data_IF_312887322736
#
_entry.id   IF_312887322736
#
_cell.length_a   1.000
_cell.length_b   1.000
_cell.length_c   1.000
_cell.angle_alpha   90.00
_cell.angle_beta   90.00
_cell.angle_gamma   90.00
#
_symmetry.space_group_name_H-M   'P 1'
#
loop_
_entity.id
_entity.type
_entity.pdbx_description
1 polymer ?
#
# COMPACT_ATOMS: atom_id res chain seq x y z
N UNK A 1 -11.23 -10.34 6.80
CA UNK A 1 -10.34 -9.39 7.25
C UNK A 1 -10.24 -9.30 8.25
N UNK A 2 -8.98 -9.37 9.12
CA UNK A 2 -8.52 -9.05 10.50
C UNK A 2 -9.01 -7.19 10.72
N UNK A 3 -9.62 -7.17 11.88
CA UNK A 3 -10.07 -5.69 12.08
C UNK A 3 -9.04 -4.86 12.37
N UNK A 4 -8.55 -4.07 11.80
CA UNK A 4 -6.93 -3.17 12.23
C UNK A 4 -6.52 -3.13 13.32
N UNK A 5 -7.25 -2.36 14.44
CA UNK A 5 -7.21 -2.44 15.67
C UNK A 5 -6.44 -3.89 16.36
N UNK A 6 -6.68 -5.11 15.90
CA UNK A 6 -6.11 -6.17 15.89
C UNK A 6 -4.63 -6.20 15.65
N UNK A 7 -4.12 -5.64 15.06
CA UNK A 7 -2.78 -5.63 14.24
C UNK A 7 -1.77 -4.52 14.94
N UNK A 8 -1.18 -5.14 15.59
CA UNK A 8 -0.39 -4.26 16.97
C UNK A 8 1.36 -5.23 16.74
N UNK A 9 1.64 -4.27 17.52
CA UNK A 9 3.46 -4.50 17.76
C UNK A 9 3.38 -6.14 18.05
N UNK A 10 2.88 -6.27 19.49
CA UNK A 10 2.66 -7.20 20.17
C UNK A 10 2.58 -8.54 19.48
N UNK A 11 0.91 -8.31 18.72
CA UNK A 11 0.22 -9.31 17.95
C UNK A 11 1.50 -9.93 16.34
N UNK A 12 2.59 -8.74 16.20
CA UNK A 12 3.48 -8.90 15.31
C UNK A 12 4.58 -9.76 15.84
N UNK A 13 4.89 -9.39 17.11
CA UNK A 13 5.89 -9.98 17.69
C UNK A 13 5.20 -11.32 18.42
N UNK A 14 4.31 -11.39 18.33
CA UNK A 14 3.81 -13.08 18.62
C UNK A 14 3.47 -14.27 17.66
N UNK A 15 3.32 -13.49 16.41
CA UNK A 15 3.16 -14.37 15.09
C UNK A 15 5.16 -14.60 14.98
N UNK A 16 5.86 -13.79 15.39
CA UNK A 16 7.19 -13.88 14.83
C UNK A 16 7.75 -15.25 15.65
N UNK A 17 7.21 -15.13 16.89
CA UNK A 17 7.67 -16.13 18.07
C UNK A 17 7.05 -17.88 17.65
N UNK A 18 6.03 -17.53 17.20
CA UNK A 18 5.31 -18.68 17.10
C UNK A 18 6.07 -19.61 15.83
N UNK A 19 6.32 -18.71 14.90
CA UNK A 19 6.33 -19.50 13.32
C UNK A 19 8.04 -19.10 12.88
N UNK A 20 8.95 -18.18 14.32
CA UNK A 20 10.34 -18.53 13.87
C UNK A 20 10.52 -18.11 12.40
N UNK A 21 10.01 -17.11 12.18
CA UNK A 21 10.11 -16.45 10.75
C UNK A 21 9.92 -14.85 11.02
N UNK A 22 10.07 -13.87 10.11
CA UNK A 22 9.62 -12.71 9.83
C UNK A 22 8.25 -12.64 9.81
N UNK A 23 7.43 -11.83 10.46
CA UNK A 23 6.07 -11.95 9.88
C UNK A 23 5.83 -10.57 9.40
N UNK A 24 4.90 -11.27 7.37
CA UNK A 24 4.82 -10.54 6.64
C UNK A 24 3.33 -10.17 6.34
N UNK A 25 2.38 -9.42 6.82
CA UNK A 25 0.94 -9.90 6.42
C UNK A 25 0.33 -9.14 5.07
N UNK A 26 -0.08 -9.64 4.21
CA UNK A 26 -1.00 -8.80 3.13
C UNK A 26 -2.76 -8.67 4.26
N UNK A 27 -2.76 -7.44 4.23
CA UNK A 27 -4.00 -7.17 5.33
C UNK A 27 -5.24 -7.07 3.91
N UNK A 28 -5.25 -6.10 3.39
CA UNK A 28 -6.12 -6.12 2.08
C UNK A 28 -5.32 -5.61 0.28
N UNK A 29 -6.45 -5.35 0.05
CA UNK A 29 -6.14 -4.88 -1.71
C UNK A 29 -6.14 -5.66 -2.52
N UNK A 30 -5.17 -5.52 -3.62
CA UNK A 30 -5.65 -5.47 -5.29
C UNK A 30 -3.91 -5.90 -5.43
N UNK A 31 -4.10 -7.27 -6.34
CA UNK A 31 -3.15 -7.59 -7.44
C UNK A 31 -2.47 -6.29 -8.24
N UNK A 32 -1.46 -6.19 -8.47
CA UNK A 32 -0.90 -5.32 -9.66
C UNK A 32 -1.22 -5.27 -11.40
N UNK A 33 -1.78 -4.45 -11.92
CA UNK A 33 -2.36 -4.53 -12.94
C UNK A 33 -1.06 -4.67 -13.95
N UNK A 34 -1.11 -5.20 -15.26
CA UNK A 34 0.26 -5.05 -15.93
C UNK A 34 0.13 -3.78 -16.54
N UNK A 35 -0.92 -3.32 -16.99
CA UNK A 35 -0.67 -1.75 -17.46
C UNK A 35 -0.96 -0.74 -16.59
N UNK A 36 1.01 -0.20 -16.25
CA UNK A 36 1.04 0.99 -15.40
C UNK A 36 0.31 2.20 -15.41
N UNK A 37 -0.04 2.67 -17.39
CA UNK A 37 -0.82 3.52 -17.33
C UNK A 37 -1.92 3.75 -17.17
N UNK A 38 -2.77 2.57 -16.93
CA UNK A 38 -4.41 2.58 -16.30
C UNK A 38 -4.36 2.99 -14.86
N UNK A 39 -3.57 2.43 -13.82
CA UNK A 39 -3.68 2.71 -12.57
C UNK A 39 -2.45 3.24 -12.28
N UNK A 40 -2.58 3.15 -10.89
CA UNK A 40 -1.35 3.77 -9.86
C UNK A 40 -1.81 2.82 -8.45
N UNK A 41 -0.74 2.71 -7.22
CA UNK A 41 -0.79 1.73 -6.16
C UNK A 41 -0.50 2.48 -5.10
N UNK A 42 -0.89 2.60 -4.10
CA UNK A 42 -0.54 3.28 -2.99
C UNK A 42 -0.49 2.42 -2.12
N UNK A 43 0.42 2.46 -1.23
CA UNK A 43 0.71 1.30 0.29
C UNK A 43 0.48 1.56 1.28
N UNK A 44 0.63 1.51 1.97
CA UNK A 44 0.49 1.75 3.83
C UNK A 44 1.49 0.54 3.97
N UNK A 45 2.53 1.03 4.68
CA UNK A 45 3.08 -0.21 5.65
C UNK A 45 3.22 -0.11 7.17
N UNK A 46 2.53 -0.94 8.41
CA UNK A 46 2.71 -0.68 9.86
C UNK A 46 4.17 -1.83 10.13
N UNK A 47 5.08 -1.56 10.19
CA UNK A 47 6.43 -1.71 10.98
C UNK A 47 5.99 -2.19 12.88
N UNK A 48 6.42 -3.52 12.78
CA UNK A 48 6.78 -4.38 14.39
C UNK A 48 7.36 -3.41 15.30
N UNK A 49 8.22 -2.36 14.55
CA UNK A 49 9.23 -1.23 15.35
C UNK A 49 8.62 0.04 15.53
N UNK A 50 7.45 0.35 15.04
CA UNK A 50 6.92 1.46 14.49
C UNK A 50 6.59 1.91 16.19
N UNK A 51 6.29 3.74 16.11
CA UNK A 51 5.57 4.14 17.78
C UNK A 51 4.22 4.18 17.19
N UNK A 52 3.47 3.54 16.55
CA UNK A 52 2.13 3.08 16.72
C UNK A 52 1.65 2.24 17.30
N UNK A 53 0.68 2.42 18.21
CA UNK A 53 0.14 1.18 18.73
C UNK A 53 -0.79 0.24 18.27
N UNK A 54 -1.14 0.75 17.00
CA UNK A 54 -1.87 -0.72 15.80
C UNK A 54 -2.24 -0.04 14.40
N UNK A 55 -2.66 -0.47 13.45
CA UNK A 55 -2.84 -0.70 12.05
C UNK A 55 -3.47 0.97 11.92
N UNK A 56 -4.80 0.74 12.54
CA UNK A 56 -5.19 1.86 12.19
C UNK A 56 -4.84 3.58 11.99
N UNK A 57 -3.80 3.47 13.22
CA UNK A 57 -2.97 4.94 12.88
C UNK A 57 -2.38 4.84 11.58
N UNK A 58 -2.61 4.05 10.94
CA UNK A 58 -1.16 3.79 9.82
C UNK A 58 -2.24 4.02 8.93
N UNK A 59 -2.88 2.99 8.36
CA UNK A 59 -3.80 2.81 7.14
C UNK A 59 -4.14 3.62 6.36
N UNK A 60 -4.17 3.74 5.67
CA UNK A 60 -5.51 4.79 4.94
C UNK A 60 -5.32 6.17 4.83
N UNK A 61 -4.42 6.50 6.24
CA UNK A 61 -3.88 8.27 5.95
C UNK A 61 -3.15 8.30 4.91
N UNK A 62 -3.56 9.30 4.21
CA UNK A 62 -2.54 10.16 3.62
C UNK A 62 -1.19 10.38 3.78
N UNK A 63 -0.52 11.29 4.89
CA UNK A 63 0.45 10.98 5.16
C UNK A 63 1.56 10.33 5.58
N UNK A 64 0.43 8.72 5.66
CA UNK A 64 1.58 7.52 5.75
C UNK A 64 1.12 7.04 4.28
N UNK A 65 0.81 7.60 3.16
CA UNK A 65 0.39 7.15 2.19
C UNK A 65 2.11 7.15 1.17
N UNK A 66 2.58 5.86 0.77
CA UNK A 66 3.72 5.38 -0.23
C UNK A 66 3.27 5.03 -1.43
N UNK A 67 4.21 5.93 -2.67
CA UNK A 67 4.24 4.99 -3.75
C UNK A 67 4.55 3.75 -3.53
N UNK A 68 4.53 2.79 -4.83
CA UNK A 68 4.86 1.46 -4.86
C UNK A 68 6.47 1.52 -4.91
N UNK A 69 7.39 1.80 -5.53
CA UNK A 69 9.04 2.31 -5.68
C UNK A 69 9.14 2.13 -3.84
N UNK A 70 8.73 3.09 -3.27
CA UNK A 70 9.39 3.52 -1.90
C UNK A 70 8.24 2.66 -1.16
N UNK A 71 7.15 1.77 -1.07
CA UNK A 71 7.10 0.96 -0.56
C UNK A 71 7.91 -0.49 -0.09
N UNK A 72 8.13 -0.73 -2.10
CA UNK A 72 8.75 -1.78 -2.17
C UNK A 72 10.43 -1.73 -0.98
N UNK A 73 10.47 -0.51 -1.51
CA UNK A 73 12.07 -0.63 -1.05
C UNK A 73 12.01 -0.43 0.63
N UNK A 74 11.18 0.07 1.62
CA UNK A 74 10.53 -0.30 2.43
C UNK A 74 10.36 -1.54 3.22
N UNK A 75 9.24 -2.40 2.67
CA UNK A 75 9.56 -3.83 2.51
C UNK A 75 10.77 -4.70 3.19
N UNK A 76 11.47 -4.25 1.61
CA UNK A 76 12.75 -5.06 1.96
C UNK A 76 13.89 -4.62 2.62
N UNK A 77 14.04 -3.48 3.25
CA UNK A 77 14.70 -2.57 4.62
C UNK A 77 13.95 -3.59 6.07
N UNK A 78 12.63 -3.74 5.75
CA UNK A 78 12.32 -4.33 7.33
C UNK A 78 12.56 -5.84 6.92
N UNK A 79 12.21 -6.55 5.90
CA UNK A 79 12.69 -8.05 5.93
C UNK A 79 14.14 -7.86 5.91
N UNK A 80 15.16 -7.50 5.58
CA UNK A 80 16.20 -7.33 5.61
C UNK A 80 17.27 -7.31 6.77
N UNK A 81 16.27 -6.29 7.78
CA UNK A 81 16.22 -6.16 9.59
C UNK A 81 15.73 -7.11 10.50
N UNK A 82 14.95 -8.45 9.63
CA UNK A 82 14.45 -9.09 10.31
C UNK A 82 13.21 -8.50 11.06
N UNK A 83 12.73 -7.36 10.37
CA UNK A 83 11.68 -6.58 11.21
C UNK A 83 10.07 -6.92 10.53
N UNK A 84 9.18 -7.14 10.95
CA UNK A 84 7.66 -8.14 10.93
C UNK A 84 6.78 -6.85 10.34
N UNK A 85 6.01 -6.55 9.38
CA UNK A 85 5.49 -5.57 9.19
C UNK A 85 4.05 -6.56 8.40
N UNK A 86 2.78 -5.76 8.45
CA UNK A 86 1.31 -5.81 7.90
C UNK A 86 1.55 -4.58 6.74
N UNK A 87 0.82 -5.06 5.95
CA UNK A 87 0.36 -4.04 4.33
C UNK A 87 -0.46 -4.40 4.01
N UNK A 88 -0.95 -3.12 3.49
CA UNK A 88 -2.47 -2.76 2.27
C UNK A 88 -1.96 -2.15 1.25
N UNK A 89 -2.65 -2.35 0.31
CA UNK A 89 -2.52 -1.32 -1.20
C UNK A 89 -4.12 -1.01 -1.45
N UNK A 90 -4.02 -0.09 -1.98
CA UNK A 90 -5.15 0.30 -3.10
C UNK A 90 -4.72 1.03 -3.94
N UNK A 91 -5.67 0.71 -5.52
CA UNK A 91 -5.55 0.75 -6.47
C UNK A 91 -6.32 2.27 -6.80
N UNK A 92 -5.93 3.04 -7.23
CA UNK A 92 -6.52 4.54 -8.07
C UNK A 92 -6.25 4.55 -9.31
N UNK A 93 -7.10 5.30 -10.02
CA UNK A 93 -7.27 5.10 -11.68
C UNK A 93 -6.61 5.97 -12.20
N UNK A 94 -5.83 6.01 -12.74
CA UNK A 94 -4.81 6.99 -13.38
C UNK A 94 -5.58 8.35 -14.64
N UNK A 95 -5.42 9.34 -14.24
CA UNK A 95 -5.73 10.35 -14.67
C UNK A 95 -5.01 10.38 -16.53
N UNK A 96 -5.72 10.85 -17.49
CA UNK A 96 -5.00 11.45 -19.14
C UNK A 96 -5.56 10.41 -20.00
N UNK A 97 -5.70 9.09 -19.66
CA UNK A 97 -5.95 7.93 -20.55
C UNK A 97 -7.61 8.43 -20.85
N UNK A 98 -7.69 7.88 -22.17
CA UNK A 98 -9.14 7.45 -23.02
C UNK A 98 -10.14 6.46 -22.29
N UNK A 99 -9.17 5.09 -21.91
CA UNK A 99 -10.52 4.34 -21.09
C UNK A 99 -11.00 4.54 -19.97
N UNK A 100 -11.07 5.39 -19.18
CA UNK A 100 -11.65 5.74 -18.37
C UNK A 100 -12.66 6.44 -18.67
N UNK A 101 -14.39 6.40 -18.49
CA UNK A 101 -15.11 7.78 -18.25
C UNK A 101 -15.27 8.16 -16.77
N UNK A 102 -14.19 9.27 -16.24
CA UNK A 102 -13.97 9.62 -15.09
C UNK A 102 -15.19 10.10 -14.89
N UNK A 103 -16.14 10.95 -15.30
CA UNK A 103 -17.54 11.39 -15.13
C UNK A 103 -18.80 10.15 -14.27
N UNK A 104 -18.56 9.11 -15.26
CA UNK A 104 -19.47 7.73 -14.94
C UNK A 104 -18.28 7.73 -13.49
N UNK A 105 -17.25 7.35 -13.55
CA UNK A 105 -16.57 7.01 -12.17
C UNK A 105 -16.85 7.77 -10.83
N UNK A 106 -16.71 9.13 -11.03
CA UNK A 106 -17.75 10.42 -10.24
C UNK A 106 -18.89 9.93 -9.53
N UNK A 107 -19.97 9.76 -10.83
CA UNK A 107 -21.37 9.77 -10.67
C UNK A 107 -21.72 8.31 -9.43
N UNK A 108 -20.55 7.22 -9.90
CA UNK A 108 -20.92 5.61 -8.91
C UNK A 108 -20.29 5.88 -7.67
N UNK A 109 -18.66 6.70 -7.64
CA UNK A 109 -18.24 6.72 -6.57
C UNK A 109 -17.95 8.25 -6.17
N UNK A 110 -18.50 9.08 -5.87
CA UNK A 110 -18.39 10.83 -5.38
C UNK A 110 -16.88 10.59 -4.39
N UNK A 111 -16.54 9.86 -4.08
CA UNK A 111 -15.37 10.10 -3.21
C UNK A 111 -14.28 9.36 -3.79
N UNK A 112 -14.27 8.86 -5.14
CA UNK A 112 -13.72 8.51 -5.86
C UNK A 112 -12.04 9.28 -5.85
N UNK A 113 -10.92 8.97 -5.79
CA UNK A 113 -9.99 9.38 -6.24
C UNK A 113 -8.61 9.32 -7.05
N UNK A 114 -8.35 10.02 -7.78
CA UNK A 114 -7.28 9.51 -8.96
C UNK A 114 -6.22 9.98 -8.89
N UNK A 115 -5.41 9.44 -9.43
CA UNK A 115 -3.30 9.16 -9.54
C UNK A 115 -3.64 9.95 -10.81
N UNK A 116 -2.31 11.06 -10.73
CA UNK A 116 -1.67 11.41 -11.72
C UNK A 116 -1.15 10.32 -12.68
N UNK A 117 -1.82 11.32 -14.03
CA UNK A 117 -1.47 10.79 -15.50
C UNK A 117 0.20 9.57 -15.29
N UNK A 118 0.22 8.49 -15.87
CA UNK A 118 2.09 8.37 -15.92
C UNK A 118 2.81 9.12 -16.47
N UNK A 119 2.57 10.02 -17.44
CA UNK A 119 3.36 11.43 -17.66
C UNK A 119 3.96 12.22 -16.57
N UNK A 120 2.79 12.78 -16.37
CA UNK A 120 3.02 13.61 -15.11
C UNK A 120 3.18 13.52 -13.64
N UNK A 121 3.13 11.73 -13.50
CA UNK A 121 4.07 11.65 -12.10
C UNK A 121 5.21 11.51 -11.67
N UNK A 122 5.52 12.22 -11.13
CA UNK A 122 6.82 12.88 -10.55
C UNK A 122 7.83 11.58 -9.20
N UNK A 123 6.50 10.20 -9.04
CA UNK A 123 7.18 9.26 -8.26
C UNK A 123 7.66 8.29 -8.90
N UNK A 124 9.14 7.86 -8.67
CA UNK A 124 9.94 6.96 -9.07
C UNK A 124 9.43 5.52 -9.34
N UNK A 125 9.76 5.27 -10.67
CA UNK A 125 9.69 3.78 -11.11
C UNK A 125 10.45 2.99 -10.44
N UNK A 126 9.73 2.22 -9.93
CA UNK A 126 10.01 0.33 -10.08
C UNK A 126 10.72 -0.16 -11.32
N UNK A 127 11.33 -1.81 -10.99
CA UNK A 127 11.82 -2.29 -12.18
C UNK A 127 10.56 -2.80 -13.11
N UNK A 128 9.43 -2.90 -12.39
CA UNK A 128 8.01 -3.36 -13.10
C UNK A 128 7.60 -2.36 -13.71
N UNK A 129 8.13 -1.33 -13.98
CA UNK A 129 7.48 -0.21 -14.48
C UNK A 129 5.92 0.67 -13.78
N UNK A 130 6.20 -0.30 -12.79
CA UNK A 130 5.12 0.68 -11.69
C UNK A 130 5.65 1.99 -10.69
N UNK A 131 5.11 3.15 -10.78
CA UNK A 131 5.30 4.34 -10.07
C UNK A 131 4.53 4.39 -8.92
#
# INVERSE_FOLDING_TARGET
>A
MRPLETITKDWLQKERNLNQQTPIFFISGSSLHPNVKLYKYYYWVYPENSNFENATEVFFKDEYKLPFKKAMDVMKELEKNNIGFAYTNVRYYRLGNKIWNYEKLKNEYPEIRFAPSYEDDTDETHESGHK
#
